data_IF_376625612107
#
_entry.id   IF_376625612107
#
_cell.length_a   1.000
_cell.length_b   1.000
_cell.length_c   1.000
_cell.angle_alpha   90.00
_cell.angle_beta   90.00
_cell.angle_gamma   90.00
#
_symmetry.space_group_name_H-M   'P 1'
#
loop_
_entity.id
_entity.type
_entity.pdbx_description
1 polymer ?
#
# COMPACT_ATOMS: atom_id res chain seq x y z
N UNK A 1 18.31 4.79 -8.25
CA UNK A 1 18.15 3.79 -6.94
C UNK A 1 16.67 4.24 -6.39
N UNK A 2 15.94 3.67 -5.64
CA UNK A 2 15.24 4.54 -5.22
C UNK A 2 15.52 4.64 -3.79
N UNK A 3 15.94 5.53 -3.38
CA UNK A 3 16.75 5.81 -1.79
C UNK A 3 15.78 6.03 -0.35
N UNK A 4 14.88 6.36 -0.51
CA UNK A 4 13.09 6.07 -0.12
C UNK A 4 12.48 5.23 0.39
N UNK A 5 13.02 3.88 -0.30
CA UNK A 5 12.38 2.38 0.17
C UNK A 5 11.94 2.44 1.85
N UNK A 6 12.40 2.48 2.79
CA UNK A 6 12.37 2.58 3.87
C UNK A 6 11.47 3.25 4.67
N UNK A 7 11.51 4.97 3.67
CA UNK A 7 10.14 5.96 4.11
C UNK A 7 9.05 5.30 3.76
N UNK A 8 8.99 4.89 2.64
CA UNK A 8 7.52 3.96 2.49
C UNK A 8 7.04 3.37 2.98
N UNK A 9 7.61 2.31 3.75
CA UNK A 9 6.94 1.04 3.97
C UNK A 9 6.33 1.08 5.46
N UNK A 10 4.91 0.54 6.28
CA UNK A 10 4.10 1.04 6.68
C UNK A 10 4.42 -0.24 7.70
N UNK A 11 5.12 -0.34 8.53
CA UNK A 11 4.90 -1.79 9.62
C UNK A 11 3.27 -2.14 9.70
N UNK A 12 2.61 -2.72 9.09
CA UNK A 12 1.76 -3.76 9.38
C UNK A 12 1.95 -4.86 10.06
N UNK A 13 1.38 -5.08 10.96
CA UNK A 13 1.09 -6.84 11.58
C UNK A 13 0.44 -7.63 10.79
N UNK A 14 -0.57 -7.63 10.76
CA UNK A 14 -1.14 -8.63 10.01
C UNK A 14 -1.03 -8.55 8.46
N UNK A 15 -0.75 -7.60 8.12
CA UNK A 15 -0.65 -7.34 6.46
C UNK A 15 0.95 -7.32 5.86
N UNK A 16 1.57 -8.02 4.78
CA UNK A 16 2.70 -7.57 4.11
C UNK A 16 2.84 -6.93 3.50
N UNK A 17 4.53 -6.10 3.44
CA UNK A 17 4.49 -5.56 1.91
C UNK A 17 3.53 -4.25 1.65
N UNK A 18 3.20 -3.77 2.46
CA UNK A 18 2.22 -2.15 2.60
C UNK A 18 3.68 -0.83 2.54
N UNK A 19 3.37 -0.61 1.36
CA UNK A 19 4.21 0.73 1.04
C UNK A 19 3.43 1.49 0.27
N UNK A 20 3.70 3.10 0.11
CA UNK A 20 3.35 4.21 -0.49
C UNK A 20 3.67 3.98 -1.70
N UNK A 21 2.78 3.81 -2.99
CA UNK A 21 3.55 3.99 -4.52
C UNK A 21 3.98 5.65 -4.90
N UNK A 22 3.47 6.44 -3.91
CA UNK A 22 4.04 7.92 -4.40
C UNK A 22 5.86 8.06 -4.43
N UNK A 23 5.91 8.70 -5.33
CA UNK A 23 7.10 9.54 -5.68
C UNK A 23 7.87 8.24 -7.04
N UNK A 24 7.06 7.53 -7.70
CA UNK A 24 7.50 7.04 -9.33
C UNK A 24 7.37 7.90 -10.28
N UNK A 25 8.90 8.63 -10.92
CA UNK A 25 8.42 9.61 -11.96
C UNK A 25 7.97 8.15 -13.18
N UNK A 26 6.62 8.90 -13.39
CA UNK A 26 5.62 8.82 -15.11
C UNK A 26 7.38 9.26 -16.19
N UNK A 27 6.75 8.81 -17.30
CA UNK A 27 7.32 8.91 -18.56
C UNK A 27 7.56 10.47 -18.82
N UNK A 28 7.03 11.08 -18.54
CA UNK A 28 6.72 12.62 -18.58
C UNK A 28 7.48 13.01 -17.46
N UNK A 29 8.11 12.63 -16.56
CA UNK A 29 9.29 12.70 -15.19
C UNK A 29 8.21 13.97 -14.00
N UNK A 30 6.81 13.73 -14.49
CA UNK A 30 5.69 13.72 -13.04
C UNK A 30 6.24 12.84 -12.36
N UNK A 31 5.83 13.44 -10.80
CA UNK A 31 5.82 12.14 -9.93
C UNK A 31 4.17 12.09 -8.91
N UNK A 32 4.12 10.62 -8.66
CA UNK A 32 3.13 10.32 -8.42
C UNK A 32 3.14 10.66 -7.30
N UNK A 33 2.05 11.27 -6.52
CA UNK A 33 1.52 12.04 -5.18
C UNK A 33 2.24 10.69 -4.46
N UNK A 34 2.88 11.37 -3.24
CA UNK A 34 2.51 10.20 -2.14
C UNK A 34 1.48 10.58 -0.80
N UNK A 35 1.21 9.35 -0.73
CA UNK A 35 -0.09 9.52 0.36
C UNK A 35 -1.19 8.85 -0.72
N UNK A 36 -1.56 8.85 -1.52
CA UNK A 36 -2.41 8.75 -2.79
C UNK A 36 -2.65 7.18 -2.70
N UNK A 37 -1.69 6.31 -3.36
CA UNK A 37 -1.86 4.77 -3.88
C UNK A 37 -1.07 4.20 -2.72
N UNK A 38 -1.55 3.02 -2.19
CA UNK A 38 -0.29 2.10 -1.37
C UNK A 38 -1.12 1.08 -1.67
N UNK A 39 0.28 -0.05 -2.00
CA UNK A 39 0.63 -1.69 -2.26
C UNK A 39 -0.05 -2.09 -1.26
N UNK A 40 -0.42 -3.47 -1.17
CA UNK A 40 -0.14 -4.15 -0.16
C UNK A 40 -0.21 -5.63 -0.50
N UNK A 41 0.04 -6.41 0.28
CA UNK A 41 0.00 -8.17 0.00
C UNK A 41 -1.37 -8.37 1.00
N UNK A 42 -1.78 -9.67 1.28
CA UNK A 42 -2.79 -10.18 1.83
C UNK A 42 -3.37 -9.78 2.81
N UNK A 43 -4.61 -9.37 2.79
CA UNK A 43 -5.31 -8.39 3.91
C UNK A 43 -5.85 -9.62 4.92
N UNK A 44 -6.22 -10.61 4.69
CA UNK A 44 -7.09 -11.73 5.42
C UNK A 44 -6.55 -11.83 6.47
N UNK A 45 -5.25 -11.23 7.10
CA UNK A 45 -4.65 -11.38 8.47
C UNK A 45 -4.76 -9.96 8.95
N UNK A 46 -5.10 -8.84 8.64
CA UNK A 46 -5.34 -7.61 9.47
C UNK A 46 -5.91 -8.07 10.46
N UNK A 47 -4.90 -6.99 11.37
CA UNK A 47 -5.40 -6.71 12.95
C UNK A 47 -6.24 -5.79 13.15
N UNK A 48 -6.78 -5.65 14.23
CA UNK A 48 -7.61 -4.16 14.68
C UNK A 48 -6.75 -3.25 14.46
N UNK A 49 -5.18 -3.30 14.96
CA UNK A 49 -4.59 -2.13 14.88
C UNK A 49 -3.98 -1.55 13.64
N UNK A 50 -3.82 -2.69 12.84
CA UNK A 50 -4.30 -2.30 11.29
C UNK A 50 -4.83 -1.64 10.79
N UNK A 51 -6.47 -2.32 11.10
CA UNK A 51 -7.56 -1.11 10.40
C UNK A 51 -7.46 0.19 10.79
N UNK A 52 -6.95 0.30 12.69
CA UNK A 52 -6.47 1.67 12.61
C UNK A 52 -5.87 2.56 12.20
N UNK A 53 -5.14 1.90 11.66
CA UNK A 53 -3.73 2.53 10.98
C UNK A 53 -4.47 3.14 9.43
N UNK A 54 -4.91 1.73 9.23
CA UNK A 54 -5.40 2.18 7.47
C UNK A 54 -6.54 3.34 7.33
N UNK A 55 -7.14 3.65 8.92
CA UNK A 55 -8.42 4.78 8.62
C UNK A 55 -7.68 6.13 8.98
N UNK A 56 -6.36 6.16 9.95
CA UNK A 56 -5.68 7.24 9.87
C UNK A 56 -4.85 7.22 8.66
N UNK A 57 -4.68 6.88 7.78
CA UNK A 57 -3.93 6.66 6.52
C UNK A 57 -5.49 7.49 5.03
N UNK A 58 -6.69 7.46 5.75
CA UNK A 58 -7.67 7.64 5.19
C UNK A 58 -7.92 7.10 3.92
N UNK A 59 -8.00 6.37 3.69
CA UNK A 59 -7.77 5.04 3.26
C UNK A 59 -9.31 4.78 2.44
N UNK A 60 -9.75 5.03 1.28
CA UNK A 60 -11.71 5.40 0.93
C UNK A 60 -11.66 4.34 0.25
N UNK A 61 -10.91 3.40 -0.30
CA UNK A 61 -10.95 2.55 -1.60
C UNK A 61 -10.04 1.44 -1.66
N UNK A 62 -10.35 0.02 -1.43
CA UNK A 62 -9.44 -1.11 -1.63
C UNK A 62 -9.92 -1.90 -2.56
N UNK A 63 -8.91 -1.82 -3.63
CA UNK A 63 -8.93 -2.87 -4.45
C UNK A 63 -7.74 -4.21 -4.61
N UNK A 64 -9.26 -5.19 -4.55
CA UNK A 64 -8.50 -6.76 -4.37
C UNK A 64 -8.24 -7.61 -5.62
N UNK A 65 -7.42 -7.67 -6.16
CA UNK A 65 -6.51 -8.24 -7.17
C UNK A 65 -6.74 -9.26 -6.87
N UNK A 66 -7.49 -10.79 -6.87
CA UNK A 66 -7.21 -12.04 -6.64
C UNK A 66 -7.15 -12.85 -8.08
N UNK A 67 -6.36 -14.00 -8.37
CA UNK A 67 -6.54 -14.74 -9.57
C UNK A 67 -7.60 -15.89 -8.84
N UNK A 68 -9.14 -15.80 -9.39
CA UNK A 68 -9.78 -16.79 -8.85
C UNK A 68 -9.89 -17.88 -10.03
N UNK A 69 -8.75 -18.68 -9.37
CA UNK A 69 -8.99 -20.00 -9.91
C UNK A 69 -9.42 -20.78 -8.92
N UNK A 70 -10.84 -20.82 -9.04
CA UNK A 70 -11.66 -21.95 -8.22
C UNK A 70 -11.57 -23.16 -9.08
N UNK A 71 -10.75 -24.52 -8.64
CA UNK A 71 -10.84 -25.70 -9.16
C UNK A 71 -11.77 -26.43 -8.49
#
# INVERSE_FOLDING_TARGET
MIEDYAERHYPFEGCFNFRDIGGYKNKEGRRVKKGLYFRTGRQDRMTQKDLIQLKDLKIKLKLTCENQKKY
#
